data_IF_215614181017
#
_entry.id   IF_215614181017
#
_cell.length_a   1.000
_cell.length_b   1.000
_cell.length_c   1.000
_cell.angle_alpha   90.00
_cell.angle_beta   90.00
_cell.angle_gamma   90.00
#
_symmetry.space_group_name_H-M   'P 1'
#
loop_
_entity.id
_entity.type
_entity.pdbx_description
1 polymer ?
#
# COMPACT_ATOMS: atom_id res chain seq x y z
N UNK A 1 9.00 -2.57 -15.81
CA UNK A 1 8.06 -2.31 -14.14
C UNK A 1 6.92 -1.10 -14.66
N UNK A 2 5.83 -1.62 -14.14
CA UNK A 2 4.69 -0.35 -14.64
C UNK A 2 4.91 0.96 -13.83
N UNK A 3 4.63 1.78 -14.58
CA UNK A 3 4.48 3.12 -14.35
C UNK A 3 3.53 3.42 -14.02
N UNK A 4 3.12 3.30 -12.52
CA UNK A 4 1.96 3.20 -11.88
C UNK A 4 1.95 5.17 -10.87
N UNK A 5 2.72 6.04 -11.21
CA UNK A 5 3.16 7.08 -11.08
C UNK A 5 2.52 7.92 -11.58
N UNK A 6 1.97 8.38 -12.64
CA UNK A 6 1.42 8.40 -13.58
C UNK A 6 -0.08 9.01 -13.20
N UNK A 7 -1.11 8.06 -12.68
CA UNK A 7 -2.39 8.18 -12.48
C UNK A 7 -2.76 8.45 -10.88
N UNK A 8 -2.72 9.92 -10.70
CA UNK A 8 -2.85 10.61 -9.12
C UNK A 8 -4.29 9.96 -8.19
N UNK A 9 -5.36 9.98 -9.51
CA UNK A 9 -6.79 9.04 -8.63
C UNK A 9 -6.55 7.66 -8.27
N UNK A 10 -6.06 6.80 -9.27
CA UNK A 10 -5.66 5.82 -9.22
C UNK A 10 -4.64 5.59 -7.31
N UNK A 11 -4.00 6.32 -7.15
CA UNK A 11 -2.99 6.11 -6.23
C UNK A 11 -3.50 6.62 -4.78
N UNK A 12 -4.10 7.77 -5.14
CA UNK A 12 -5.27 8.30 -4.04
C UNK A 12 -5.59 7.67 -3.57
N UNK A 13 -6.69 6.74 -3.94
CA UNK A 13 -7.78 5.39 -3.86
C UNK A 13 -7.26 4.11 -3.27
N UNK A 14 -5.86 4.00 -3.45
CA UNK A 14 -4.97 2.79 -3.43
C UNK A 14 -4.20 3.18 -1.84
N UNK A 15 -4.08 4.50 -1.72
CA UNK A 15 -3.46 4.79 -0.42
C UNK A 15 -4.43 4.69 0.93
N UNK A 16 -5.83 5.41 -0.03
CA UNK A 16 -6.84 5.45 1.24
C UNK A 16 -7.24 4.14 1.79
N UNK A 17 -7.39 3.21 0.66
CA UNK A 17 -8.04 1.51 0.91
C UNK A 17 -6.82 1.27 1.95
N UNK A 18 -5.28 1.12 1.67
CA UNK A 18 -4.51 0.59 2.24
C UNK A 18 -4.29 1.06 4.05
N UNK A 19 -5.07 2.60 4.11
CA UNK A 19 -4.72 3.44 5.40
C UNK A 19 -6.19 2.57 6.26
N UNK A 20 -6.96 2.26 5.40
CA UNK A 20 -8.58 2.17 6.14
C UNK A 20 -8.02 0.08 6.51
N UNK A 21 -7.15 -0.43 6.07
CA UNK A 21 -7.02 -2.12 6.01
C UNK A 21 -5.61 -2.34 7.36
N UNK A 22 -5.97 -1.76 8.82
CA UNK A 22 -4.89 -2.02 9.59
C UNK A 22 -4.50 -3.53 9.89
N UNK A 23 -4.78 -4.61 9.63
CA UNK A 23 -5.02 -5.48 9.34
C UNK A 23 -3.52 -6.09 8.22
N UNK A 24 -2.93 -4.50 7.50
CA UNK A 24 -1.90 -4.88 6.87
C UNK A 24 -0.33 -3.86 7.69
N UNK A 25 -0.94 -3.18 8.17
CA UNK A 25 0.11 -2.20 8.55
C UNK A 25 0.07 -1.60 9.73
N UNK A 26 -0.62 -2.15 10.51
CA UNK A 26 -0.73 -2.08 12.38
C UNK A 26 -0.07 -3.30 12.74
N UNK A 27 0.94 -3.76 12.93
CA UNK A 27 2.45 -4.69 13.54
C UNK A 27 1.69 -5.24 14.72
N UNK A 28 1.55 -3.84 15.55
CA UNK A 28 1.21 -4.31 17.38
C UNK A 28 -0.32 -4.79 17.55
N UNK A 29 -1.55 -4.66 16.50
CA UNK A 29 -2.54 -4.64 16.51
C UNK A 29 -2.89 -6.56 16.64
N UNK A 30 -3.93 -6.87 17.81
CA UNK A 30 -4.87 -8.36 17.33
C UNK A 30 -5.36 -8.28 16.03
N UNK A 31 -5.45 -7.47 15.68
CA UNK A 31 -6.03 -7.57 14.11
C UNK A 31 -5.00 -7.95 13.17
N UNK A 32 -3.92 -7.71 12.91
CA UNK A 32 -2.78 -7.93 12.53
C UNK A 32 -2.52 -9.40 12.56
N UNK A 33 -2.56 -9.73 13.72
CA UNK A 33 -2.11 -11.31 13.80
C UNK A 33 -3.32 -11.90 13.08
N UNK A 34 -4.62 -11.80 13.13
CA UNK A 34 -5.35 -12.77 12.58
C UNK A 34 -5.28 -12.80 10.72
N UNK A 35 -4.52 -14.00 10.67
CA UNK A 35 -4.58 -14.55 9.13
C UNK A 35 -5.44 -14.10 8.10
N UNK A 36 -6.77 -14.47 8.61
CA UNK A 36 -7.93 -14.90 7.78
C UNK A 36 -8.24 -13.09 7.46
N UNK A 37 -8.24 -12.04 8.27
CA UNK A 37 -8.26 -10.83 8.40
C UNK A 37 -7.69 -9.95 7.49
N UNK A 38 -5.87 -10.62 7.50
CA UNK A 38 -4.87 -9.96 7.06
C UNK A 38 -4.92 -10.40 5.29
N UNK A 39 -5.79 -11.53 4.99
CA UNK A 39 -5.78 -12.13 3.79
C UNK A 39 -6.87 -11.76 2.91
N UNK A 40 -7.88 -11.14 3.62
CA UNK A 40 -8.95 -10.64 2.93
C UNK A 40 -8.43 -9.17 2.72
N UNK A 41 -7.88 -8.55 3.60
CA UNK A 41 -7.76 -7.18 3.49
C UNK A 41 -6.38 -6.91 1.92
N UNK A 42 -5.25 -8.04 1.79
CA UNK A 42 -4.19 -8.04 1.00
C UNK A 42 -5.53 -8.62 -0.35
N UNK A 43 -6.53 -9.35 -0.20
CA UNK A 43 -7.58 -9.74 -1.44
C UNK A 43 -8.11 -8.36 -2.00
N UNK A 44 -8.67 -7.38 -1.24
CA UNK A 44 -9.16 -5.60 -1.90
C UNK A 44 -7.90 -4.95 -2.26
N UNK A 45 -7.18 -5.09 -1.53
CA UNK A 45 -5.40 -4.21 -2.41
C UNK A 45 -5.18 -4.87 -3.54
N UNK A 46 -5.31 -6.19 -3.79
CA UNK A 46 -5.14 -7.19 -4.95
C UNK A 46 -5.90 -6.33 -6.15
N UNK A 47 -7.22 -6.60 -6.14
CA UNK A 47 -8.49 -5.85 -6.81
C UNK A 47 -8.56 -4.64 -7.16
N UNK A 48 -7.98 -4.07 -6.02
CA UNK A 48 -7.80 -2.66 -6.59
C UNK A 48 -6.13 -2.70 -7.54
N UNK A 49 -5.02 -3.00 -7.41
CA UNK A 49 -4.08 -3.54 -8.27
C UNK A 49 -4.49 -3.35 -9.59
N UNK A 50 -5.18 -4.66 -9.68
CA UNK A 50 -5.72 -4.98 -11.02
C UNK A 50 -6.22 -4.21 -12.13
N UNK A 51 -7.54 -2.97 -11.31
CA UNK A 51 -7.21 -1.86 -12.51
C UNK A 51 -6.73 -1.60 -13.05
N UNK A 52 -5.12 -1.47 -12.55
CA UNK A 52 -4.14 -0.84 -13.52
C UNK A 52 -3.22 -1.69 -14.15
N UNK A 53 -3.14 -3.13 -13.44
CA UNK A 53 -2.22 -3.65 -13.39
C UNK A 53 -2.81 -5.52 -13.65
N UNK A 54 -3.54 -6.10 -14.38
CA UNK A 54 -4.99 -7.38 -14.64
C UNK A 54 -4.14 -8.51 -13.59
N UNK A 55 -2.69 -8.91 -14.12
CA UNK A 55 -2.00 -9.93 -13.36
C UNK A 55 -1.35 -9.94 -11.88
N UNK A 56 -2.21 -8.71 -11.51
CA UNK A 56 -1.52 -8.19 -9.94
C UNK A 56 -1.77 -9.41 -9.14
N UNK A 57 -0.53 -9.50 -8.12
CA UNK A 57 -0.62 -10.24 -7.19
C UNK A 57 -0.11 -9.90 -5.89
N UNK A 58 -0.36 -10.87 -4.74
CA UNK A 58 0.38 -10.05 -3.55
C UNK A 58 1.38 -9.55 -3.17
N UNK A 59 2.53 -10.15 -4.03
CA UNK A 59 4.03 -9.30 -4.18
C UNK A 59 3.59 -8.15 -4.85
N UNK A 60 3.13 -8.12 -5.93
CA UNK A 60 3.16 -6.57 -6.89
C UNK A 60 2.52 -5.70 -5.46
N UNK A 61 1.45 -5.80 -4.94
CA UNK A 61 0.96 -5.13 -3.89
C UNK A 61 1.98 -4.85 -2.51
N UNK A 62 2.37 -5.94 -2.16
CA UNK A 62 3.56 -5.60 -1.42
C UNK A 62 4.86 -4.55 -1.54
N UNK A 63 5.16 -4.70 -3.08
CA UNK A 63 6.10 -4.01 -3.56
C UNK A 63 5.74 -2.95 -3.96
N UNK A 64 4.25 -2.31 -3.93
CA UNK A 64 3.97 -0.99 -4.61
C UNK A 64 3.57 -0.69 -3.03
N UNK A 65 3.39 -1.18 -2.15
CA UNK A 65 3.04 -0.11 -0.40
C UNK A 65 5.08 -0.10 -0.48
N UNK A 66 6.00 -1.03 -0.55
CA UNK A 66 7.19 -0.64 -0.12
C UNK A 66 7.53 0.29 -0.87
N UNK A 67 7.55 0.80 -2.19
CA UNK A 67 7.55 1.86 -2.72
C UNK A 67 7.27 2.88 -2.40
N UNK A 68 6.00 3.12 -1.88
CA UNK A 68 4.91 4.32 -1.28
C UNK A 68 5.77 4.75 0.43
N UNK A 69 6.09 3.56 1.20
CA UNK A 69 6.41 3.97 2.03
C UNK A 69 8.24 4.25 2.30
N UNK A 70 8.77 3.88 1.44
CA UNK A 70 10.14 4.67 0.95
C UNK A 70 10.09 5.98 0.10
N UNK A 71 9.53 6.24 -0.67
CA UNK A 71 8.86 7.77 -1.25
C UNK A 71 8.24 8.21 0.58
N UNK A 72 7.36 8.38 0.37
CA UNK A 72 7.17 8.85 2.43
C UNK A 72 8.40 9.31 3.26
N UNK A 73 8.74 8.35 3.39
CA UNK A 73 10.34 7.93 4.61
C UNK A 73 11.38 9.01 3.58
N UNK A 74 11.74 8.82 2.27
CA UNK A 74 12.89 10.34 1.84
C UNK A 74 11.96 11.48 1.97
N UNK A 75 10.94 11.74 1.52
CA UNK A 75 10.45 13.24 1.88
C UNK A 75 10.52 13.35 2.73
N UNK A 76 9.82 12.67 3.95
CA UNK A 76 10.09 13.15 5.44
C UNK A 76 11.32 13.61 6.08
N UNK A 77 12.62 12.57 5.50
CA UNK A 77 13.45 12.91 5.75
C UNK A 77 14.25 14.40 5.22
N UNK A 78 14.01 15.01 3.99
CA UNK A 78 13.89 16.14 3.58
C UNK A 78 13.62 17.21 4.18
N UNK A 79 12.07 17.31 4.47
CA UNK A 79 11.36 18.07 5.60
C UNK A 79 12.09 18.33 7.00
N UNK A 80 12.40 17.13 7.17
CA UNK A 80 12.79 17.06 8.73
C UNK A 80 14.57 17.66 8.72
N UNK A 81 14.85 17.69 7.54
CA UNK A 81 16.50 18.42 7.77
C UNK A 81 16.29 20.20 7.21
N UNK A 82 15.00 20.70 6.94
CA UNK A 82 15.08 21.84 6.33
C UNK A 82 14.60 22.34 7.76
N UNK A 83 13.79 22.03 9.06
CA UNK A 83 14.30 22.36 10.44
C UNK A 83 15.59 22.44 11.32
#
# INVERSE_FOLDING_TARGET
>A
MANFTNNREFLSEFIDLYRQLPEVWKVKSDVYKNRNLGNLAYEKLIEKLKEVEPNADRQMVRKKINVLRSAYRRELKKSNRKL
#
